data_IF_782931734296
#
_entry.id   IF_782931734296
#
_cell.length_a   1.000
_cell.length_b   1.000
_cell.length_c   1.000
_cell.angle_alpha   90.00
_cell.angle_beta   90.00
_cell.angle_gamma   90.00
#
_symmetry.space_group_name_H-M   'P 1'
#
loop_
_entity.id
_entity.type
_entity.pdbx_description
1 polymer ?
#
# COMPACT_ATOMS: atom_id res chain seq x y z
N UNK A 1 -19.64 -9.71 -2.76
CA UNK A 1 -18.15 -10.09 -2.25
C UNK A 1 -17.32 -11.13 -2.33
N UNK A 2 -16.05 -11.24 -3.41
CA UNK A 2 -15.44 -12.19 -3.49
C UNK A 2 -14.80 -13.02 -2.50
N UNK A 3 -14.78 -13.72 -2.16
CA UNK A 3 -13.60 -14.76 -1.14
C UNK A 3 -11.81 -13.84 -1.11
N UNK A 4 -11.76 -13.62 -2.29
CA UNK A 4 -10.13 -13.36 -2.37
C UNK A 4 -10.32 -11.68 -1.76
N UNK A 5 -11.35 -10.99 -1.83
CA UNK A 5 -11.04 -9.65 -1.43
C UNK A 5 -11.14 -9.78 -0.18
N UNK A 6 -12.29 -10.52 0.62
CA UNK A 6 -12.18 -11.04 2.23
C UNK A 6 -11.19 -11.49 3.00
N UNK A 7 -10.10 -12.08 2.12
CA UNK A 7 -8.71 -12.49 2.31
C UNK A 7 -7.89 -11.27 2.36
N UNK A 8 -8.03 -10.67 1.21
CA UNK A 8 -7.24 -9.76 1.37
C UNK A 8 -7.55 -8.17 2.39
N UNK A 9 -8.53 -8.28 3.04
CA UNK A 9 -8.82 -7.46 3.38
C UNK A 9 -8.42 -7.64 5.08
N UNK A 10 -8.91 -8.96 5.73
CA UNK A 10 -7.98 -9.94 6.62
C UNK A 10 -6.59 -9.55 6.62
N UNK A 11 -5.79 -9.77 5.67
CA UNK A 11 -4.10 -9.79 5.73
C UNK A 11 -4.18 -7.90 5.95
N UNK A 12 -4.72 -6.67 5.57
CA UNK A 12 -4.52 -5.77 5.41
C UNK A 12 -4.83 -5.20 7.04
N UNK A 13 -6.07 -5.65 7.90
CA UNK A 13 -6.68 -5.72 8.79
C UNK A 13 -5.42 -6.32 10.07
N UNK A 14 -4.54 -7.16 10.02
CA UNK A 14 -3.99 -7.92 10.72
C UNK A 14 -2.65 -7.24 10.23
N UNK A 15 -2.00 -6.36 9.79
CA UNK A 15 -0.96 -5.75 9.13
C UNK A 15 -0.84 -4.32 10.09
N UNK A 16 -0.28 -4.12 11.15
CA UNK A 16 0.04 -3.41 12.17
C UNK A 16 0.81 -1.68 11.30
N UNK A 17 1.29 -2.07 10.62
CA UNK A 17 2.32 -0.77 9.80
C UNK A 17 1.23 -0.12 8.41
N UNK A 18 0.23 -1.07 8.05
CA UNK A 18 -0.16 -0.85 7.27
C UNK A 18 -1.44 -0.08 7.53
N UNK A 19 -2.08 -0.27 8.52
CA UNK A 19 -3.05 -0.30 9.49
C UNK A 19 -2.81 1.57 9.80
N UNK A 20 -1.43 1.48 10.12
CA UNK A 20 -0.71 2.97 11.11
C UNK A 20 -0.60 3.89 9.38
N UNK A 21 -0.67 3.48 8.59
CA UNK A 21 -0.22 4.45 7.42
C UNK A 21 -1.52 4.92 6.83
N UNK A 22 -2.34 4.16 7.16
CA UNK A 22 -3.87 4.49 6.51
C UNK A 22 -4.09 3.65 5.05
N UNK A 23 -3.72 3.05 4.88
CA UNK A 23 -3.99 2.00 3.29
C UNK A 23 -4.61 1.43 3.04
N UNK A 24 -6.14 1.68 2.47
CA UNK A 24 -7.09 0.99 2.32
C UNK A 24 -7.07 0.44 1.02
N UNK A 25 -8.01 -0.85 0.88
CA UNK A 25 -8.21 -1.13 -0.38
C UNK A 25 -9.06 -1.16 -1.21
N UNK A 26 -8.99 -0.33 -2.21
CA UNK A 26 -10.24 -0.34 -3.24
C UNK A 26 -10.64 -1.66 -4.06
N UNK A 27 -10.07 -2.12 -4.38
CA UNK A 27 -9.98 -3.40 -5.51
C UNK A 27 -9.21 -4.10 -5.55
N UNK A 28 -9.36 -5.92 -5.79
CA UNK A 28 -7.99 -6.60 -5.72
C UNK A 28 -9.06 -7.94 -6.64
N UNK A 29 -8.43 -8.46 -7.90
CA UNK A 29 -8.34 -9.52 -8.56
C UNK A 29 -7.07 -10.81 -8.52
N UNK A 30 -7.00 -11.47 -9.05
CA UNK A 30 -5.98 -12.63 -9.26
C UNK A 30 -4.96 -12.06 -9.74
N UNK A 31 -4.58 -10.94 -10.26
CA UNK A 31 -2.99 -10.39 -10.90
C UNK A 31 -3.07 -9.29 -10.45
N UNK A 32 -4.42 -8.09 -9.91
CA UNK A 32 -4.08 -6.77 -9.70
C UNK A 32 -4.88 -6.44 -8.31
N UNK A 33 -3.98 -5.49 -7.60
CA UNK A 33 -5.00 -4.42 -6.65
C UNK A 33 -4.99 -2.97 -6.90
N UNK A 34 -5.81 -2.43 -6.29
CA UNK A 34 -5.60 -0.61 -6.85
C UNK A 34 -5.86 -0.87 -4.87
N UNK A 35 -5.42 0.24 -4.18
CA UNK A 35 -4.99 0.67 -2.60
C UNK A 35 -4.99 2.12 -2.70
N UNK A 36 -5.75 2.66 -1.64
CA UNK A 36 -5.41 3.84 -1.44
C UNK A 36 -4.69 4.67 -0.11
N UNK A 37 -4.19 5.91 -0.28
CA UNK A 37 -3.60 6.32 1.32
C UNK A 37 -3.75 7.92 1.01
N UNK A 38 -4.45 8.38 1.61
CA UNK A 38 -4.58 9.67 1.54
C UNK A 38 -3.07 10.15 2.92
N UNK A 39 -2.11 11.25 1.72
CA UNK A 39 -0.70 11.59 3.16
C UNK A 39 -1.53 12.61 4.06
N UNK A 40 -1.14 12.13 5.30
CA UNK A 40 -1.13 12.86 6.42
C UNK A 40 0.11 13.71 6.94
N UNK A 41 -0.16 14.80 8.11
CA UNK A 41 1.46 15.35 8.50
C UNK A 41 2.35 14.50 9.07
N UNK A 42 1.54 13.19 9.87
CA UNK A 42 3.28 12.24 9.72
C UNK A 42 3.78 11.87 8.68
N UNK A 43 3.51 11.88 7.49
CA UNK A 43 4.32 11.23 6.77
C UNK A 43 4.83 12.11 5.69
N UNK A 44 5.04 13.11 6.20
CA UNK A 44 5.69 14.17 5.49
C UNK A 44 6.80 14.86 6.05
N UNK A 45 7.86 14.50 4.83
CA UNK A 45 9.46 14.79 5.02
C UNK A 45 9.72 16.34 5.31
N UNK A 46 10.85 16.45 5.78
CA UNK A 46 11.56 18.04 6.36
C UNK A 46 11.79 18.57 5.14
N UNK A 47 11.31 18.10 3.75
CA UNK A 47 10.88 18.69 2.54
C UNK A 47 9.89 19.81 2.03
N UNK A 48 8.19 19.01 3.28
CA UNK A 48 7.13 19.28 3.10
C UNK A 48 6.81 18.82 2.02
N UNK A 49 6.88 18.01 1.51
CA UNK A 49 6.80 17.03 0.93
C UNK A 49 6.11 15.52 1.33
N UNK A 50 5.45 14.65 0.76
CA UNK A 50 5.22 13.11 1.54
C UNK A 50 6.33 12.60 1.25
N UNK A 51 6.59 11.72 2.47
CA UNK A 51 8.00 11.05 2.81
C UNK A 51 7.88 9.85 1.61
N UNK A 52 9.22 10.15 0.62
CA UNK A 52 9.43 8.99 0.05
C UNK A 52 8.90 7.35 0.93
N UNK A 53 9.36 7.29 1.82
CA UNK A 53 9.38 5.56 2.30
C UNK A 53 7.86 5.34 2.29
N UNK A 54 6.68 6.43 2.76
CA UNK A 54 5.45 5.74 2.70
C UNK A 54 4.55 5.65 1.32
N UNK A 55 5.50 6.73 0.66
CA UNK A 55 5.46 6.36 -0.79
C UNK A 55 5.20 4.83 -1.52
N UNK A 56 6.74 4.46 -1.08
CA UNK A 56 7.40 2.85 -1.24
C UNK A 56 6.27 2.17 -0.72
N UNK A 57 5.79 2.26 1.02
CA UNK A 57 4.80 1.46 1.22
C UNK A 57 3.66 1.36 1.08
N UNK A 58 3.14 2.29 0.30
CA UNK A 58 1.87 2.10 -0.64
C UNK A 58 2.14 0.80 -1.70
N UNK A 59 3.51 1.15 -2.31
CA UNK A 59 3.41 0.40 -3.65
C UNK A 59 4.25 -1.38 -3.44
N UNK A 60 4.21 -1.07 -2.13
CA UNK A 60 5.16 -2.69 -1.65
C UNK A 60 3.55 -3.52 -1.16
N UNK A 61 3.04 -2.52 -0.06
CA UNK A 61 1.73 -3.28 0.58
C UNK A 61 1.00 -3.93 -0.94
N UNK A 62 0.67 -3.03 -1.92
CA UNK A 62 -0.38 -3.62 -2.88
C UNK A 62 0.49 -5.02 -3.49
N UNK A 63 1.63 -4.79 -4.09
CA UNK A 63 2.85 -5.99 -4.55
C UNK A 63 2.24 -7.02 -3.63
N UNK A 64 2.94 -6.48 -2.48
CA UNK A 64 2.50 -8.09 -1.20
C UNK A 64 1.23 -8.87 -1.14
N UNK A 65 -0.12 -8.24 -1.16
CA UNK A 65 -1.40 -8.47 -1.21
C UNK A 65 -1.02 -8.55 -2.38
N UNK A 66 -1.02 -8.71 -3.62
CA UNK A 66 -1.37 -9.06 -5.08
C UNK A 66 -0.82 -10.99 -4.60
N UNK A 67 0.63 -10.44 -4.32
CA UNK A 67 1.44 -11.93 -4.15
C UNK A 67 0.85 -13.07 -3.80
N UNK A 68 0.31 -12.53 -2.24
CA UNK A 68 -0.15 -13.15 -1.17
C UNK A 68 -1.97 -13.84 -0.95
N UNK A 69 -2.50 -13.02 -1.85
CA UNK A 69 -3.81 -13.51 -1.64
C UNK A 69 -4.65 -14.35 -2.49
N UNK A 70 -3.47 -15.23 -3.19
CA UNK A 70 -4.08 -15.98 -3.88
C UNK A 70 -3.42 -17.56 -3.00
N UNK A 71 -3.23 -17.57 -1.86
CA UNK A 71 -3.14 -18.36 -0.74
C UNK A 71 -1.16 -19.04 -0.82
N UNK A 72 -0.65 -18.63 -1.93
CA UNK A 72 0.55 -18.75 -1.72
C UNK A 72 1.45 -17.78 -1.14
N UNK A 73 2.06 -17.93 0.09
CA UNK A 73 3.42 -17.08 0.53
C UNK A 73 4.49 -16.86 -0.08
N UNK A 74 4.82 -15.24 -0.61
CA UNK A 74 5.53 -15.19 -1.07
C UNK A 74 6.40 -13.28 -0.21
N UNK A 75 7.28 -13.77 -0.53
CA UNK A 75 8.09 -12.13 0.06
C UNK A 75 8.99 -11.55 -0.83
N UNK A 76 8.77 -10.41 -1.22
CA UNK A 76 9.85 -9.45 -1.81
C UNK A 76 10.93 -9.54 -1.59
N UNK A 77 11.81 -9.87 -2.83
CA UNK A 77 13.49 -10.09 -2.41
C UNK A 77 14.20 -8.89 -3.10
N UNK A 78 13.57 -7.73 -3.79
CA UNK A 78 13.92 -6.92 -4.94
C UNK A 78 13.36 -5.96 -5.79
N UNK A 79 13.19 -4.62 -5.52
CA UNK A 79 12.37 -3.93 -6.08
C UNK A 79 13.40 -2.77 -6.24
N UNK A 80 12.38 -1.76 -7.41
CA UNK A 80 13.05 -0.41 -7.96
C UNK A 80 11.56 0.76 -8.15
N UNK A 81 12.12 1.66 -7.00
CA UNK A 81 11.17 2.26 -7.11
C UNK A 81 11.66 4.11 -7.93
N UNK A 82 11.09 4.79 -8.69
CA UNK A 82 11.51 6.25 -9.33
C UNK A 82 10.67 6.99 -9.02
N UNK A 83 10.65 8.23 -8.39
CA UNK A 83 10.02 8.87 -7.74
C UNK A 83 9.82 10.11 -8.85
N UNK A 84 9.28 9.98 -9.71
CA UNK A 84 8.80 10.98 -10.60
C UNK A 84 8.15 12.26 -10.19
N UNK A 85 7.37 12.16 -9.21
CA UNK A 85 6.12 13.51 -9.08
C UNK A 85 6.37 13.43 -7.90
N UNK A 86 6.25 14.55 -6.76
CA UNK A 86 6.13 14.82 -5.45
C UNK A 86 4.30 14.37 -5.05
N UNK A 87 4.05 14.59 -4.02
CA UNK A 87 2.93 14.86 -3.42
C UNK A 87 2.98 15.44 -2.16
N UNK A 88 1.58 15.88 -1.32
CA UNK A 88 1.92 16.52 -0.31
C UNK A 88 0.60 16.17 0.54
N UNK A 89 0.51 16.75 2.09
CA UNK A 89 -0.57 16.23 2.92
C UNK A 89 -1.93 16.61 2.06
N UNK A 90 -2.85 16.09 2.29
CA UNK A 90 -4.02 16.14 2.01
C UNK A 90 -4.57 15.75 0.41
N UNK A 91 -2.83 15.00 -0.12
CA UNK A 91 -2.97 14.17 -1.41
C UNK A 91 -3.91 13.03 -1.04
N UNK A 92 -4.16 12.21 -2.46
CA UNK A 92 -4.97 11.11 -2.17
C UNK A 92 -4.15 10.40 -2.98
N UNK A 93 -3.58 9.14 -2.90
CA UNK A 93 -2.51 8.28 -3.74
C UNK A 93 -3.00 7.04 -4.02
#
# INVERSE_FOLDING_TARGET
MSALRARAQALLEDDPYVQSQGIELICIDETSSVLEMMITADQRSFLQAAHGGCLFSLADTAFGLTANCAGTVSVGIDTHMAYIRGCKVGDRI
#
